data_IF_573832657328
#
_entry.id   IF_573832657328
#
_cell.length_a   1.000
_cell.length_b   1.000
_cell.length_c   1.000
_cell.angle_alpha   90.00
_cell.angle_beta   90.00
_cell.angle_gamma   90.00
#
_symmetry.space_group_name_H-M   'P 1'
#
loop_
_entity.id
_entity.type
_entity.pdbx_description
1 polymer ?
#
# COMPACT_ATOMS: atom_id res chain seq x y z
N UNK A 1 16.72 -2.93 -1.06
CA UNK A 1 15.21 -2.71 -0.57
C UNK A 1 14.29 -3.50 -0.50
N UNK A 2 13.25 -3.16 1.00
CA UNK A 2 12.52 -4.06 1.39
C UNK A 2 11.50 -2.68 1.33
N UNK A 3 10.05 -3.10 1.98
CA UNK A 3 8.46 -2.55 2.42
C UNK A 3 9.40 -1.47 3.06
N UNK A 4 10.04 -2.19 4.49
CA UNK A 4 10.69 -1.43 5.24
C UNK A 4 11.40 -0.33 5.00
N UNK A 5 12.08 -0.42 4.48
CA UNK A 5 13.51 0.66 4.32
C UNK A 5 12.76 1.39 2.85
N UNK A 6 11.89 1.07 2.22
CA UNK A 6 10.55 2.45 1.93
C UNK A 6 9.81 3.07 2.89
N UNK A 7 9.45 2.69 3.66
CA UNK A 7 8.84 2.82 4.85
C UNK A 7 10.07 4.46 5.56
N UNK A 8 11.22 4.35 5.53
CA UNK A 8 12.43 4.91 6.07
C UNK A 8 12.28 5.49 5.01
N UNK A 9 12.29 5.71 4.11
CA UNK A 9 12.31 6.87 2.76
C UNK A 9 11.43 7.52 2.40
N UNK A 10 10.29 7.41 2.95
CA UNK A 10 8.56 7.85 2.37
C UNK A 10 8.83 9.04 4.04
N UNK A 11 9.07 8.32 5.33
CA UNK A 11 9.73 9.32 6.36
C UNK A 11 10.27 10.25 5.91
N UNK A 12 11.53 10.32 5.37
CA UNK A 12 12.34 11.28 5.15
C UNK A 12 11.57 12.06 4.06
N UNK A 13 11.17 11.86 2.69
CA UNK A 13 10.25 12.37 1.89
C UNK A 13 9.57 13.19 2.63
N UNK A 14 8.31 12.90 3.95
CA UNK A 14 7.65 14.12 4.50
C UNK A 14 8.31 14.69 5.24
N UNK A 15 9.13 14.34 5.75
CA UNK A 15 10.12 15.37 6.42
C UNK A 15 10.39 16.61 5.87
N UNK A 16 11.19 16.52 4.67
CA UNK A 16 11.48 16.54 3.76
C UNK A 16 10.39 17.95 3.21
N UNK A 17 9.35 17.68 2.77
CA UNK A 17 8.16 18.06 2.25
C UNK A 17 7.74 19.29 3.22
N UNK A 18 7.47 18.75 4.46
CA UNK A 18 7.17 19.72 5.84
C UNK A 18 7.69 20.96 5.91
N UNK A 19 9.40 20.36 5.62
CA UNK A 19 10.21 21.40 5.80
C UNK A 19 10.42 22.69 4.82
N UNK A 20 9.40 22.77 3.23
CA UNK A 20 9.47 23.62 2.61
C UNK A 20 8.65 24.65 2.69
N UNK A 21 9.03 25.83 2.55
CA UNK A 21 8.18 27.07 3.42
C UNK A 21 7.06 27.29 2.51
N UNK A 22 6.87 26.35 1.51
CA UNK A 22 5.56 26.78 0.31
C UNK A 22 4.80 25.53 0.79
N UNK A 23 4.89 24.34 1.25
CA UNK A 23 3.89 23.34 1.36
C UNK A 23 2.80 23.89 2.75
N UNK A 24 1.40 23.11 2.40
CA UNK A 24 0.69 23.06 3.44
C UNK A 24 0.85 22.40 4.69
N UNK A 25 0.41 22.81 5.64
CA UNK A 25 0.33 21.82 6.81
C UNK A 25 -0.97 20.55 6.85
N UNK A 26 -1.02 20.85 5.91
CA UNK A 26 -2.43 19.57 5.16
C UNK A 26 -1.81 18.69 4.20
N UNK A 27 -1.59 16.82 4.96
CA UNK A 27 -0.86 16.29 4.21
C UNK A 27 -1.78 15.37 3.45
N UNK A 28 -2.22 14.81 2.24
CA UNK A 28 -2.45 14.02 2.13
C UNK A 28 -1.67 13.02 1.09
N UNK A 29 -1.85 12.03 1.53
CA UNK A 29 -0.73 10.60 1.67
C UNK A 29 -1.70 9.74 0.46
N UNK A 30 -1.04 9.36 -0.62
CA UNK A 30 -1.21 8.43 -1.87
C UNK A 30 -0.43 7.19 -2.15
N UNK A 31 -0.88 6.15 -2.42
CA UNK A 31 0.33 5.41 -2.70
C UNK A 31 -0.55 4.13 -3.08
N UNK A 32 -0.28 3.33 -4.21
CA UNK A 32 -0.69 2.38 -5.57
C UNK A 32 0.20 0.81 -5.02
N UNK A 33 -0.35 0.18 -5.36
CA UNK A 33 -0.05 -1.23 -5.02
C UNK A 33 1.22 -1.23 -3.68
N UNK A 34 1.94 -1.82 -4.23
CA UNK A 34 3.55 -1.94 -2.95
C UNK A 34 3.32 -0.80 -2.26
N UNK A 35 3.35 0.67 -3.15
CA UNK A 35 3.31 1.84 -2.43
C UNK A 35 2.28 2.15 -1.75
N UNK A 36 0.84 1.58 -1.93
CA UNK A 36 -0.24 1.70 -0.74
C UNK A 36 -0.04 0.73 0.42
N UNK A 37 0.86 0.15 0.45
CA UNK A 37 1.11 -0.41 1.71
C UNK A 37 2.11 0.09 2.35
N UNK A 38 3.22 0.64 1.95
CA UNK A 38 4.47 1.67 2.35
C UNK A 38 3.55 2.80 2.73
N UNK A 39 2.52 3.76 1.93
CA UNK A 39 1.91 4.60 2.50
C UNK A 39 1.10 4.35 4.30
N UNK A 40 0.61 3.20 3.85
CA UNK A 40 -0.45 2.89 4.96
C UNK A 40 0.20 2.40 6.51
N UNK A 41 1.55 1.88 6.32
CA UNK A 41 2.41 1.22 7.01
C UNK A 41 2.98 3.10 8.00
N UNK A 42 3.77 4.13 6.73
CA UNK A 42 4.52 4.91 7.11
C UNK A 42 3.00 6.14 7.83
N UNK A 43 1.39 6.00 7.63
CA UNK A 43 0.35 6.77 8.16
C UNK A 43 0.35 6.09 9.54
N UNK A 44 0.50 5.18 9.32
CA UNK A 44 0.06 4.07 11.13
C UNK A 44 1.57 4.40 11.92
N UNK A 45 2.67 4.50 11.49
CA UNK A 45 3.56 5.06 12.58
C UNK A 45 3.69 6.33 12.93
N UNK A 46 3.11 7.27 11.82
CA UNK A 46 2.94 8.92 11.72
C UNK A 46 1.65 9.32 11.92
N UNK A 47 0.82 9.30 12.31
CA UNK A 47 -0.60 9.14 12.33
C UNK A 47 -0.95 10.75 12.54
N UNK A 48 0.26 11.13 13.43
CA UNK A 48 -0.35 13.14 13.02
C UNK A 48 0.23 13.71 12.17
N UNK A 49 1.15 12.89 11.72
CA UNK A 49 1.47 13.85 10.22
C UNK A 49 0.96 13.57 9.33
N UNK A 50 -0.38 12.48 8.69
CA UNK A 50 -0.80 12.54 7.79
C UNK A 50 -2.20 12.84 7.83
N UNK A 51 -3.02 13.69 7.57
CA UNK A 51 -4.39 14.17 7.45
C UNK A 51 -5.42 13.15 6.53
N UNK A 52 -4.83 12.74 5.50
CA UNK A 52 -5.60 11.89 4.58
C UNK A 52 -4.91 10.95 3.94
N UNK A 53 -5.49 9.51 4.00
CA UNK A 53 -4.69 8.53 3.02
C UNK A 53 -5.42 7.88 2.24
N UNK A 54 -4.67 7.85 0.86
CA UNK A 54 -5.69 7.40 -0.28
C UNK A 54 -4.70 5.89 -0.59
N UNK A 55 -5.77 4.82 -0.84
CA UNK A 55 -4.50 3.77 -1.32
C UNK A 55 -5.41 3.43 -2.53
N UNK A 56 -5.06 2.73 -3.72
CA UNK A 56 -5.09 2.51 -4.65
C UNK A 56 -5.08 1.36 -4.88
N UNK A 57 -5.85 0.06 -4.72
CA UNK A 57 -5.32 -1.66 -5.20
C UNK A 57 -3.89 -1.87 -3.87
N UNK A 58 -4.04 -1.45 -2.99
CA UNK A 58 -2.77 -1.75 -1.98
C UNK A 58 -2.57 -3.14 -1.92
N UNK A 59 -0.95 -3.63 -1.87
CA UNK A 59 -1.11 -4.78 -2.24
C UNK A 59 -0.39 -5.61 -0.41
N UNK A 60 -1.82 -5.30 0.02
CA UNK A 60 -1.31 -5.48 1.46
C UNK A 60 -0.99 -7.48 1.59
N UNK A 61 -1.28 -8.17 0.17
CA UNK A 61 -1.27 -9.62 -0.18
C UNK A 61 0.31 -9.53 0.23
N UNK A 62 1.32 -8.86 0.35
CA UNK A 62 2.96 -9.15 0.50
C UNK A 62 3.30 -9.97 1.61
N UNK A 63 3.06 -9.87 2.69
CA UNK A 63 3.21 -10.57 3.81
C UNK A 63 2.70 -11.90 3.47
N UNK A 64 1.62 -12.37 3.07
CA UNK A 64 0.86 -13.30 2.59
C UNK A 64 1.84 -14.85 1.85
N UNK A 65 1.64 -13.83 0.46
CA UNK A 65 3.28 -14.28 -0.37
C UNK A 65 4.31 -14.45 -0.09
N UNK A 66 5.15 -13.86 0.89
CA UNK A 66 6.04 -13.91 1.32
C UNK A 66 6.19 -15.44 2.10
N UNK A 67 5.15 -15.82 2.94
CA UNK A 67 4.97 -16.87 4.19
C UNK A 67 4.47 -17.98 3.21
N UNK A 68 3.93 -17.49 1.82
CA UNK A 68 3.37 -18.55 0.97
C UNK A 68 4.37 -19.54 0.49
N UNK A 69 5.52 -18.37 -0.17
CA UNK A 69 7.00 -18.94 -0.51
C UNK A 69 6.88 -18.45 -2.21
N UNK A 70 6.25 -16.90 -2.65
CA UNK A 70 5.70 -16.89 -3.73
C UNK A 70 6.25 -15.08 -3.74
N UNK A 71 6.66 -14.57 -5.14
CA UNK A 71 6.39 -12.94 -5.07
C UNK A 71 6.08 -12.53 -6.32
N UNK A 72 5.24 -12.28 -7.05
CA UNK A 72 4.92 -12.20 -8.41
C UNK A 72 4.78 -13.57 -8.76
N UNK A 73 5.81 -13.66 -9.87
CA UNK A 73 5.64 -14.86 -10.79
C UNK A 73 7.05 -16.43 -9.86
N UNK A 74 8.26 -15.20 -9.41
CA UNK A 74 8.90 -16.01 -8.67
C UNK A 74 7.88 -17.09 -7.29
N UNK A 75 8.89 -18.50 -6.99
CA UNK A 75 8.73 -19.44 -6.36
C UNK A 75 9.81 -19.39 -4.91
N UNK A 76 9.71 -19.68 -3.88
CA UNK A 76 11.08 -19.84 -3.03
C UNK A 76 10.34 -21.03 -1.55
N UNK A 77 10.94 -21.29 -1.27
CA UNK A 77 11.56 -22.02 -0.01
C UNK A 77 11.43 -21.11 0.92
N UNK A 78 9.82 -20.77 2.00
CA UNK A 78 10.19 -19.76 3.13
C UNK A 78 10.84 -20.08 4.31
N UNK A 79 11.14 -21.51 4.64
CA UNK A 79 12.12 -21.83 5.15
C UNK A 79 13.50 -21.53 5.13
N UNK A 80 13.84 -21.44 3.70
CA UNK A 80 15.16 -21.54 2.89
C UNK A 80 15.08 -20.33 1.90
N UNK A 81 15.23 -19.29 1.88
CA UNK A 81 15.55 -17.74 1.79
C UNK A 81 16.58 -17.89 0.70
N UNK A 82 16.55 -17.89 -0.63
CA UNK A 82 17.38 -17.56 -1.32
C UNK A 82 17.60 -16.45 -1.52
N UNK A 83 19.55 -16.21 -1.62
CA UNK A 83 20.05 -14.85 -1.64
C UNK A 83 19.11 -13.63 -2.90
N UNK A 84 18.62 -13.85 -4.21
CA UNK A 84 18.06 -13.58 -4.75
C UNK A 84 16.87 -14.29 -4.85
N UNK A 85 15.57 -13.42 -5.69
CA UNK A 85 14.71 -13.95 -5.75
C UNK A 85 14.24 -13.12 -7.45
N UNK A 86 14.10 -14.13 -8.74
CA UNK A 86 13.66 -13.37 -9.49
C UNK A 86 12.42 -13.28 -10.05
N UNK A 87 11.62 -12.06 -9.57
CA UNK A 87 10.08 -12.06 -9.63
C UNK A 87 10.31 -11.21 -11.10
N UNK A 88 10.74 -10.57 -11.59
CA UNK A 88 10.82 -9.81 -12.88
C UNK A 88 11.96 -9.34 -13.42
N UNK A 89 11.95 -8.42 -13.88
CA UNK A 89 13.28 -7.62 -14.12
C UNK A 89 14.46 -7.39 -13.43
N UNK A 90 14.09 -6.63 -12.45
CA UNK A 90 14.96 -6.92 -11.13
C UNK A 90 14.85 -7.87 -10.04
N UNK A 91 15.74 -8.72 -9.90
CA UNK A 91 15.76 -9.10 -8.45
C UNK A 91 15.69 -8.87 -7.11
N UNK A 92 14.85 -9.48 -6.47
CA UNK A 92 14.49 -8.74 -4.61
C UNK A 92 15.25 -9.95 -4.07
N UNK A 93 16.28 -8.94 -3.38
CA UNK A 93 17.44 -9.38 -2.20
C UNK A 93 16.31 -10.51 -1.00
N UNK A 94 16.85 -11.36 -0.24
CA UNK A 94 16.22 -12.06 0.42
C UNK A 94 15.81 -11.08 1.67
N UNK A 95 16.26 -9.96 1.69
CA UNK A 95 15.91 -8.88 2.54
C UNK A 95 14.01 -8.69 2.05
N UNK A 96 13.81 -8.26 1.44
CA UNK A 96 12.77 -8.27 1.17
C UNK A 96 11.41 -9.20 1.46
N UNK A 97 11.41 -10.74 1.58
CA UNK A 97 10.35 -11.73 1.94
C UNK A 97 10.93 -11.62 3.39
N UNK A 98 12.10 -11.50 3.98
CA UNK A 98 12.32 -11.17 5.69
C UNK A 98 11.87 -10.02 6.24
N UNK A 99 12.00 -9.05 5.56
CA UNK A 99 11.13 -7.85 6.35
C UNK A 99 9.66 -8.06 6.51
N UNK A 100 8.95 -8.72 6.07
CA UNK A 100 7.39 -8.59 5.60
C UNK A 100 6.42 -9.99 6.75
N UNK A 101 7.40 -10.89 5.86
CA UNK A 101 6.61 -12.28 6.14
C UNK A 101 6.17 -13.14 7.60
N UNK A 102 6.76 -12.10 8.69
CA UNK A 102 6.07 -12.25 10.07
C UNK A 102 5.38 -11.15 10.00
N UNK A 103 4.82 -9.87 9.60
CA UNK A 103 3.84 -9.16 9.80
C UNK A 103 2.62 -9.84 9.58
N UNK A 104 1.60 -8.89 10.65
CA UNK A 104 0.35 -8.56 10.65
C UNK A 104 -0.44 -7.25 9.92
N UNK A 105 -0.53 -6.83 8.84
CA UNK A 105 -0.51 -6.09 8.13
C UNK A 105 -1.70 -5.14 8.33
N UNK A 106 -2.78 -5.68 8.57
CA UNK A 106 -4.15 -5.24 9.28
C UNK A 106 -3.96 -4.88 10.63
N UNK A 107 -3.13 -5.52 11.17
CA UNK A 107 -2.66 -4.70 12.82
C UNK A 107 -1.80 -4.21 12.76
N UNK A 108 -0.93 -3.62 12.02
CA UNK A 108 -0.20 -2.52 11.97
C UNK A 108 -0.50 -1.72 11.50
N UNK A 109 -1.65 -1.63 10.25
CA UNK A 109 -2.67 -0.06 9.99
C UNK A 109 -3.36 0.35 10.91
N UNK A 110 -3.74 -0.26 12.04
CA UNK A 110 -4.89 0.29 12.76
C UNK A 110 -4.55 1.43 13.56
N UNK A 111 -3.06 1.81 13.77
CA UNK A 111 -3.02 3.07 14.46
C UNK A 111 -3.43 4.34 14.03
N UNK A 112 -3.30 4.34 12.89
CA UNK A 112 -4.10 5.38 11.85
C UNK A 112 -5.72 5.47 11.96
N UNK A 113 -5.51 6.28 12.30
CA UNK A 113 -7.68 6.69 12.87
C UNK A 113 -8.08 8.24 11.62
N UNK A 114 -6.90 8.94 11.16
CA UNK A 114 -7.49 9.78 10.17
C UNK A 114 -8.09 8.81 9.27
N UNK A 115 -8.59 9.77 8.14
CA UNK A 115 -9.38 9.41 6.51
C UNK A 115 -8.90 8.52 5.94
N UNK A 116 -9.44 7.81 5.97
CA UNK A 116 -8.74 6.46 4.42
C UNK A 116 -9.76 6.46 3.16
N UNK A 117 -9.19 6.78 2.07
CA UNK A 117 -9.59 6.24 0.88
C UNK A 117 -9.45 5.21 0.15
N UNK A 118 -10.18 3.92 0.00
CA UNK A 118 -9.31 2.74 -0.38
C UNK A 118 -10.71 2.14 -1.93
N UNK A 119 -9.82 2.50 -3.01
CA UNK A 119 -10.16 2.29 -4.24
C UNK A 119 -9.59 0.80 -4.96
N UNK A 120 -10.03 -0.13 -5.46
CA UNK A 120 -9.69 -1.05 -5.51
C UNK A 120 -10.84 -1.97 -7.14
N UNK A 121 -10.27 -3.09 -7.65
CA UNK A 121 -10.74 -2.85 -8.94
C UNK A 121 -10.80 -4.60 -8.63
N UNK A 122 -12.62 -4.92 -9.00
CA UNK A 122 -12.90 -6.35 -9.01
C UNK A 122 -12.39 -7.52 -9.79
N UNK A 123 -11.46 -7.26 -10.66
CA UNK A 123 -10.73 -8.02 -11.78
C UNK A 123 -9.56 -8.32 -11.81
N UNK A 124 -9.00 -7.60 -10.44
CA UNK A 124 -7.25 -7.37 -10.41
C UNK A 124 -6.66 -8.71 -9.65
N UNK A 125 -6.13 -9.19 -10.99
CA UNK A 125 -5.55 -10.77 -10.99
C UNK A 125 -3.99 -10.85 -9.90
N UNK A 126 -3.57 -9.93 -9.57
CA UNK A 126 -2.36 -9.94 -8.92
C UNK A 126 -2.92 -9.83 -7.30
N UNK A 127 -3.31 -8.57 -7.08
CA UNK A 127 -4.18 -8.34 -5.53
C UNK A 127 -5.43 -8.68 -5.68
N UNK A 128 -5.78 -9.35 -4.94
CA UNK A 128 -7.02 -9.84 -4.80
C UNK A 128 -7.97 -8.46 -3.98
N UNK A 129 -9.21 -8.34 -4.12
CA UNK A 129 -9.86 -7.36 -3.42
C UNK A 129 -10.21 -7.36 -1.86
N UNK A 130 -10.20 -8.53 -2.05
CA UNK A 130 -10.19 -9.12 -0.33
C UNK A 130 -9.07 -8.47 0.79
N UNK A 131 -8.25 -8.08 0.24
CA UNK A 131 -7.57 -7.34 0.90
C UNK A 131 -7.83 -6.07 1.01
N UNK A 132 -8.50 -5.69 0.42
CA UNK A 132 -8.69 -3.96 -0.28
C UNK A 132 -10.14 -4.25 1.49
N UNK A 133 -11.11 -4.94 1.10
CA UNK A 133 -12.07 -5.27 2.50
C UNK A 133 -11.70 -5.32 3.68
N UNK A 134 -10.53 -6.16 3.55
CA UNK A 134 -10.32 -6.37 5.05
C UNK A 134 -9.22 -5.11 5.66
N UNK A 135 -8.81 -4.58 4.97
CA UNK A 135 -8.01 -3.28 4.87
C UNK A 135 -9.15 -2.22 5.67
N UNK A 136 -10.37 -1.95 4.77
CA UNK A 136 -11.32 -1.05 4.91
C UNK A 136 -11.88 -1.62 6.43
N UNK A 137 -12.33 -2.63 6.75
CA UNK A 137 -12.78 -2.88 7.95
C UNK A 137 -11.90 -2.80 9.26
N UNK A 138 -10.50 -3.20 9.01
CA UNK A 138 -9.28 -2.88 9.88
C UNK A 138 -9.32 -1.09 10.49
N UNK A 139 -9.43 -0.12 9.67
CA UNK A 139 -9.64 1.16 9.73
C UNK A 139 -10.66 1.62 10.51
N UNK A 140 -10.14 2.62 11.58
CA UNK A 140 -11.54 2.85 11.75
C UNK A 140 -12.07 3.54 11.32
N UNK A 141 -11.61 4.65 10.04
CA UNK A 141 -12.84 5.46 9.44
C UNK A 141 -12.24 5.40 7.78
N UNK A 142 -12.62 4.17 7.28
CA UNK A 142 -12.15 4.07 5.45
C UNK A 142 -13.70 4.11 4.90
N UNK A 143 -13.22 4.73 3.74
CA UNK A 143 -14.14 4.67 2.57
C UNK A 143 -13.47 3.35 1.28
N UNK A 144 -14.73 2.45 0.95
CA UNK A 144 -14.00 1.49 0.57
C UNK A 144 -14.66 1.69 -1.10
N UNK A 145 -14.49 2.21 -1.98
CA UNK A 145 -14.75 2.03 -3.53
C UNK A 145 -14.14 0.82 -4.61
N UNK A 146 -14.92 -0.22 -4.98
CA UNK A 146 -14.73 -1.04 -5.91
C UNK A 146 -15.00 -0.86 -7.29
N UNK A 147 -14.30 -0.98 -8.14
CA UNK A 147 -14.39 -0.38 -9.60
C UNK A 147 -14.48 -1.90 -10.08
N UNK A 148 -15.89 -1.98 -10.72
CA UNK A 148 -16.31 -3.15 -11.42
C UNK A 148 -15.79 -3.45 -12.83
N UNK A 149 -14.91 -4.53 -12.83
CA UNK A 149 -14.11 -4.85 -13.86
C UNK A 149 -12.44 -4.15 -14.20
N UNK A 150 -12.39 -3.38 -13.10
CA UNK A 150 -10.79 -3.14 -12.47
C UNK A 150 -9.67 -4.19 -12.63
N UNK A 151 -8.83 -4.07 -13.25
CA UNK A 151 -7.48 -4.98 -13.20
C UNK A 151 -6.58 -4.43 -12.08
N UNK A 152 -5.68 -4.88 -11.94
CA UNK A 152 -4.62 -4.31 -11.13
C UNK A 152 -3.75 -3.23 -12.03
N UNK A 153 -3.70 -1.82 -11.29
CA UNK A 153 -2.85 -0.53 -11.66
C UNK A 153 -3.96 0.38 -13.18
N UNK A 154 -5.11 -0.32 -13.38
CA UNK A 154 -6.27 0.43 -13.27
C UNK A 154 -5.87 0.77 -15.35
N UNK A 155 -7.06 0.81 -16.12
CA UNK A 155 -7.37 1.25 -17.49
C UNK A 155 -7.42 2.59 -17.56
N UNK A 156 -7.39 3.69 -18.60
CA UNK A 156 -7.88 4.49 -18.64
C UNK A 156 -9.47 4.86 -18.33
N UNK A 157 -10.18 4.02 -18.66
CA UNK A 157 -11.64 4.09 -17.65
C UNK A 157 -11.74 4.05 -16.50
N UNK A 158 -10.81 2.86 -15.82
CA UNK A 158 -10.98 2.58 -14.52
C UNK A 158 -10.32 4.08 -13.70
N UNK A 159 -9.23 4.17 -14.43
CA UNK A 159 -8.89 5.57 -13.57
C UNK A 159 -9.22 7.18 -13.41
N UNK A 160 -10.02 7.16 -14.86
CA UNK A 160 -10.86 8.11 -14.42
C UNK A 160 -12.18 8.30 -13.65
N UNK A 161 -12.54 6.80 -13.18
CA UNK A 161 -13.47 6.36 -11.73
C UNK A 161 -12.97 6.70 -10.73
N UNK A 162 -11.44 6.17 -10.81
CA UNK A 162 -10.71 6.21 -9.48
C UNK A 162 -10.24 7.46 -9.20
N UNK A 163 -10.08 8.78 -9.88
CA UNK A 163 -9.56 10.00 -9.69
C UNK A 163 -10.84 10.76 -9.55
N UNK A 164 -12.31 10.52 -9.71
CA UNK A 164 -13.22 10.76 -9.29
C UNK A 164 -13.26 10.94 -7.95
N UNK A 165 -13.37 9.59 -7.15
CA UNK A 165 -13.06 9.49 -5.93
C UNK A 165 -12.37 9.97 -5.11
N UNK A 166 -10.98 10.15 -5.91
CA UNK A 166 -9.61 10.85 -5.02
C UNK A 166 -10.45 12.28 -4.95
N UNK A 167 -10.84 13.15 -6.18
CA UNK A 167 -11.18 14.28 -6.04
C UNK A 167 -12.00 14.63 -5.18
N UNK A 168 -13.31 13.97 -4.87
CA UNK A 168 -14.35 13.79 -3.80
C UNK A 168 -13.57 13.91 -2.32
N UNK A 169 -12.93 13.26 -2.35
CA UNK A 169 -12.44 12.93 -1.06
C UNK A 169 -11.37 14.30 -0.40
N UNK A 170 -10.35 14.43 -1.29
CA UNK A 170 -9.48 15.26 -1.61
C UNK A 170 -10.31 17.01 -1.44
N UNK A 171 -11.72 17.04 -1.90
CA UNK A 171 -12.13 18.19 -1.39
C UNK A 171 -12.61 18.40 -0.22
N UNK A 172 -12.89 17.25 0.63
CA UNK A 172 -13.99 17.60 2.20
C UNK A 172 -12.42 18.10 3.21
#
# INVERSE_FOLDING_TARGET
MSVLTEVQDLEAVIRYAQSLPYTSDTLLLMGCSQGGMVSALTAAKHPDAVDRLVLFYPAFCIPDDARAGHMMMAHFDPQNLPEKIHCGPMPLGRCYPEAVMHMDVFREITPYTGRVLIVHGTADGIVKPDYAKKAAEAYANAELHLIDGGAHGFNRRHDTEAIRYLTAFAAL
#
